data_IF_984099569339
#
_entry.id   IF_984099569339
#
_cell.length_a   1.000
_cell.length_b   1.000
_cell.length_c   1.000
_cell.angle_alpha   90.00
_cell.angle_beta   90.00
_cell.angle_gamma   90.00
#
_symmetry.space_group_name_H-M   'P 1'
#
loop_
_entity.id
_entity.type
_entity.pdbx_description
1 polymer ?
#
# COMPACT_ATOMS: atom_id res chain seq x y z
N UNK A 1 -17.45 35.89 26.28
CA UNK A 1 -17.83 34.95 25.93
C UNK A 1 -17.29 34.20 25.02
N UNK A 2 -16.54 33.20 24.07
CA UNK A 2 -15.77 32.88 22.90
C UNK A 2 -17.59 32.55 22.31
N UNK A 3 -17.43 32.65 21.04
CA UNK A 3 -18.64 31.59 20.26
C UNK A 3 -18.13 30.15 20.12
N UNK A 4 -19.31 29.23 20.02
CA UNK A 4 -18.97 28.26 19.97
C UNK A 4 -19.36 27.55 18.71
N UNK A 5 -18.13 26.42 17.85
CA UNK A 5 -17.93 25.77 17.46
C UNK A 5 -19.36 25.58 16.39
N UNK A 6 -19.46 25.56 14.64
CA UNK A 6 -20.30 25.12 14.64
C UNK A 6 -20.85 23.30 14.55
N UNK A 7 -21.61 22.87 15.05
CA UNK A 7 -22.74 21.51 14.97
C UNK A 7 -23.45 21.63 13.12
N UNK A 8 -22.94 20.77 12.71
CA UNK A 8 -23.91 20.18 11.51
C UNK A 8 -23.05 19.55 10.63
N UNK A 9 -23.07 18.56 10.79
CA UNK A 9 -23.16 16.96 10.13
C UNK A 9 -24.23 16.24 9.62
N UNK A 10 -25.19 16.90 8.17
CA UNK A 10 -25.85 16.97 7.75
C UNK A 10 -26.33 15.30 7.21
N UNK A 11 -27.19 14.68 7.86
CA UNK A 11 -27.18 13.18 6.89
C UNK A 11 -28.08 13.23 5.45
N UNK A 12 -27.85 14.40 4.93
CA UNK A 12 -28.04 14.63 3.89
C UNK A 12 -26.97 14.43 2.06
N UNK A 13 -26.32 13.50 2.56
CA UNK A 13 -24.70 13.89 2.02
C UNK A 13 -24.82 12.44 1.47
N UNK A 14 -26.23 11.74 0.64
CA UNK A 14 -26.01 10.49 0.52
C UNK A 14 -25.51 10.07 -0.94
N UNK A 15 -25.72 10.94 -2.00
CA UNK A 15 -25.24 10.96 -3.39
C UNK A 15 -23.40 11.90 -3.59
N UNK A 16 -22.97 11.87 -2.21
CA UNK A 16 -21.32 11.85 -1.88
C UNK A 16 -20.96 11.23 -1.49
N UNK A 17 -21.76 9.58 -1.02
CA UNK A 17 -20.87 8.60 -0.69
C UNK A 17 -20.42 7.78 -2.25
N UNK A 18 -21.13 7.94 -3.39
CA UNK A 18 -20.69 7.20 -4.38
C UNK A 18 -19.43 8.15 -5.16
N UNK A 19 -19.77 9.88 -4.83
CA UNK A 19 -18.87 10.64 -5.40
C UNK A 19 -17.31 10.28 -4.81
N UNK A 20 -17.54 10.45 -3.70
CA UNK A 20 -16.45 9.69 -2.18
C UNK A 20 -15.69 8.70 -2.81
N UNK A 21 -16.84 7.74 -2.70
CA UNK A 21 -16.10 6.28 -3.43
C UNK A 21 -14.89 6.25 -4.88
N UNK A 22 -15.73 6.90 -6.14
CA UNK A 22 -14.77 7.18 -7.07
C UNK A 22 -13.83 7.69 -6.58
N UNK A 23 -13.97 8.79 -5.83
CA UNK A 23 -12.64 9.61 -5.35
C UNK A 23 -11.72 9.07 -4.46
N UNK A 24 -11.76 7.64 -3.88
CA UNK A 24 -11.10 7.12 -3.03
C UNK A 24 -10.40 6.08 -4.06
N UNK A 25 -10.99 5.75 -4.89
CA UNK A 25 -10.67 4.49 -6.18
C UNK A 25 -9.74 5.41 -6.80
N UNK A 26 -9.95 6.83 -7.54
CA UNK A 26 -8.84 7.62 -8.18
C UNK A 26 -7.35 7.59 -7.15
N UNK A 27 -7.45 7.91 -6.42
CA UNK A 27 -6.33 8.23 -5.44
C UNK A 27 -5.65 6.83 -4.66
N UNK A 28 -6.18 6.04 -4.55
CA UNK A 28 -5.60 4.48 -4.70
C UNK A 28 -4.61 4.25 -5.89
N UNK A 29 -5.88 4.04 -6.81
CA UNK A 29 -5.12 3.57 -8.28
C UNK A 29 -3.96 4.69 -8.54
N UNK A 30 -4.35 5.67 -8.57
CA UNK A 30 -2.84 6.96 -8.51
C UNK A 30 -1.67 6.04 -7.68
N UNK A 31 -2.16 5.94 -6.46
CA UNK A 31 -0.87 5.97 -5.54
C UNK A 31 -0.41 4.52 -6.06
N UNK A 32 -1.31 3.12 -5.99
CA UNK A 32 -0.69 2.40 -6.79
C UNK A 32 0.53 2.02 -8.18
N UNK A 33 -0.32 3.00 -8.88
CA UNK A 33 0.48 3.82 -10.20
C UNK A 33 1.92 3.80 -9.61
N UNK A 34 1.88 4.87 -9.21
CA UNK A 34 3.02 5.83 -8.33
C UNK A 34 3.88 4.91 -7.68
N UNK A 35 3.63 4.44 -7.03
CA UNK A 35 4.30 3.17 -6.63
C UNK A 35 4.99 2.17 -7.18
N UNK A 36 4.40 1.77 -8.62
CA UNK A 36 4.55 0.63 -9.12
C UNK A 36 5.74 1.47 -10.17
N UNK A 37 5.63 2.94 -10.54
CA UNK A 37 6.98 3.50 -11.41
C UNK A 37 8.06 3.58 -10.68
N UNK A 38 7.59 3.61 -9.39
CA UNK A 38 9.23 3.77 -9.00
C UNK A 38 9.55 2.91 -8.51
N UNK A 39 8.94 1.69 -8.34
CA UNK A 39 9.84 -0.06 -8.28
C UNK A 39 9.72 -0.35 -9.73
N UNK A 40 9.66 0.34 -10.73
CA UNK A 40 9.77 0.46 -12.04
C UNK A 40 11.95 0.84 -12.47
N UNK A 41 12.36 1.77 -11.70
CA UNK A 41 12.85 2.93 -11.40
C UNK A 41 14.17 2.26 -10.55
N UNK A 42 13.61 1.71 -9.22
CA UNK A 42 14.56 1.53 -8.23
C UNK A 42 14.28 0.36 -7.75
N UNK A 43 15.18 -0.26 -6.94
CA UNK A 43 14.94 -1.60 -6.25
C UNK A 43 13.93 -1.56 -5.25
N UNK A 44 12.92 -2.52 -5.18
CA UNK A 44 12.55 -1.96 -3.85
C UNK A 44 12.91 -2.10 -2.34
N UNK A 45 14.49 -2.74 -2.41
CA UNK A 45 15.28 -2.98 -1.38
C UNK A 45 16.17 -1.55 -0.79
N UNK A 46 15.99 -0.38 -1.88
CA UNK A 46 16.97 1.00 -1.71
C UNK A 46 15.67 1.80 -1.31
N UNK A 47 14.47 1.34 -1.19
CA UNK A 47 13.16 2.36 -1.19
C UNK A 47 12.43 2.56 0.06
N UNK A 48 12.86 3.53 0.57
CA UNK A 48 12.02 4.56 1.89
C UNK A 48 10.71 4.69 1.72
N UNK A 49 9.41 4.21 2.12
CA UNK A 49 8.55 4.49 2.28
C UNK A 49 7.74 5.65 3.26
N UNK A 50 8.57 5.46 4.40
CA UNK A 50 8.14 6.65 5.47
C UNK A 50 9.80 6.97 6.07
N UNK A 51 9.61 7.77 7.05
CA UNK A 51 10.51 8.36 7.69
C UNK A 51 11.31 7.72 8.90
N UNK A 52 9.93 6.36 9.03
CA UNK A 52 9.58 5.62 10.46
C UNK A 52 9.70 3.85 10.17
N UNK A 53 10.50 3.95 8.92
CA UNK A 53 10.06 2.30 8.31
C UNK A 53 10.80 1.31 9.19
N UNK A 54 11.77 1.85 9.71
CA UNK A 54 12.07 0.84 10.27
C UNK A 54 11.70 0.63 12.15
N UNK A 55 11.01 1.70 12.40
CA UNK A 55 10.18 1.30 13.85
C UNK A 55 8.60 0.29 13.03
N UNK A 56 8.10 0.83 11.42
CA UNK A 56 6.85 0.12 11.55
C UNK A 56 7.43 -1.47 11.10
N UNK A 57 8.56 -1.34 10.43
CA UNK A 57 8.76 -2.82 10.43
C UNK A 57 9.04 -4.00 11.83
N UNK A 58 9.71 -3.13 12.83
CA UNK A 58 10.07 -4.28 13.80
C UNK A 58 8.50 -3.65 14.89
N UNK A 59 7.69 -3.16 14.83
CA UNK A 59 6.08 -3.34 15.40
C UNK A 59 5.36 -4.47 14.50
N UNK A 60 5.98 -4.60 13.58
CA UNK A 60 5.05 -5.56 12.51
C UNK A 60 5.39 -7.22 12.59
N UNK A 61 6.58 -6.98 13.15
CA UNK A 61 7.54 -7.92 13.17
C UNK A 61 6.76 -8.65 14.75
N UNK A 62 6.72 -7.86 15.86
CA UNK A 62 6.91 -7.81 17.34
C UNK A 62 4.93 -8.40 17.48
N UNK A 63 4.04 -7.86 16.41
CA UNK A 63 2.93 -7.70 16.61
C UNK A 63 2.31 -9.33 16.15
N UNK A 64 2.95 -9.28 14.79
CA UNK A 64 2.52 -10.14 13.89
C UNK A 64 3.90 -10.81 13.83
N UNK A 65 4.46 -12.17 14.80
CA UNK A 65 5.53 -13.05 14.55
C UNK A 65 5.51 -13.93 13.18
N UNK A 66 4.39 -14.17 13.14
CA UNK A 66 4.01 -15.10 12.13
C UNK A 66 3.56 -14.44 10.51
N UNK A 67 3.99 -13.22 10.21
CA UNK A 67 3.15 -12.37 9.34
C UNK A 67 4.77 -12.30 8.20
N UNK A 68 4.59 -13.60 7.51
CA UNK A 68 5.91 -13.66 6.30
C UNK A 68 5.38 -12.82 4.64
N UNK A 69 5.84 -12.19 4.80
CA UNK A 69 6.06 -11.47 3.59
C UNK A 69 6.09 -11.60 2.17
N UNK A 70 6.95 -12.73 2.03
CA UNK A 70 6.87 -13.89 1.10
C UNK A 70 5.59 -14.60 0.41
N UNK A 71 4.93 -14.59 1.93
CA UNK A 71 3.96 -15.37 1.42
C UNK A 71 2.47 -14.43 0.76
N UNK A 72 1.29 -15.37 0.05
CA UNK A 72 0.10 -14.58 -0.72
C UNK A 72 -0.47 -14.33 1.33
N UNK A 73 -0.85 -12.80 1.18
CA UNK A 73 -1.42 -12.60 2.19
C UNK A 73 -3.19 -13.06 2.34
N UNK A 74 -3.32 -13.69 3.16
CA UNK A 74 -4.78 -14.46 3.49
C UNK A 74 -6.02 -12.89 3.40
N UNK A 75 -6.84 -12.65 2.59
CA UNK A 75 -7.57 -11.65 3.04
C UNK A 75 -8.24 -11.73 3.88
N UNK A 76 -9.11 -13.12 4.43
CA UNK A 76 -9.99 -13.62 5.37
C UNK A 76 -9.60 -13.41 6.49
N UNK A 77 -7.86 -13.82 6.64
CA UNK A 77 -7.41 -13.70 8.26
C UNK A 77 -7.56 -12.26 8.72
N UNK A 78 -7.04 -11.29 7.42
CA UNK A 78 -6.93 -9.66 7.68
C UNK A 78 -8.69 -9.43 8.07
N UNK A 79 -9.60 -9.91 7.57
CA UNK A 79 -11.04 -9.37 7.60
C UNK A 79 -11.41 -10.31 9.06
N UNK A 80 -10.84 -11.17 9.74
CA UNK A 80 -11.36 -11.72 10.52
C UNK A 80 -11.63 -11.28 11.84
N UNK A 81 -12.55 -10.83 13.13
CA UNK A 81 -12.84 -10.31 14.33
C UNK A 81 -11.35 -10.40 15.00
N UNK A 82 -10.08 -11.11 14.77
CA UNK A 82 -8.72 -11.11 15.08
C UNK A 82 -7.97 -10.30 14.50
N UNK A 83 -7.85 -10.43 13.76
CA UNK A 83 -7.14 -9.88 12.33
C UNK A 83 -7.25 -8.31 12.36
N UNK A 84 -8.80 -7.85 12.35
CA UNK A 84 -9.32 -6.33 12.37
C UNK A 84 -9.04 -5.72 13.60
N UNK A 85 -8.81 -6.60 14.73
CA UNK A 85 -8.64 -5.61 16.31
C UNK A 85 -7.35 -5.79 16.58
N UNK A 86 -6.48 -6.45 15.75
CA UNK A 86 -4.92 -5.89 15.89
C UNK A 86 -4.53 -5.49 14.73
N UNK A 87 -4.94 -5.56 13.52
CA UNK A 87 -4.31 -4.35 12.35
C UNK A 87 -5.43 -2.59 13.40
N UNK A 88 -6.04 -3.12 13.70
CA UNK A 88 -6.50 -1.70 14.61
C UNK A 88 -5.44 -1.30 15.48
N UNK A 89 -5.60 -1.93 16.44
CA UNK A 89 -4.18 -1.84 17.42
C UNK A 89 -3.28 -1.02 16.39
N UNK A 90 -2.47 -1.89 15.76
CA UNK A 90 -1.10 -1.70 15.05
C UNK A 90 -1.55 -0.26 15.02
N UNK A 91 -2.16 -0.06 13.75
CA UNK A 91 -2.55 1.13 13.18
C UNK A 91 -2.77 2.29 14.36
N UNK A 92 -3.09 2.24 15.41
CA UNK A 92 -3.86 3.49 16.48
C UNK A 92 -2.54 3.90 16.72
N UNK A 93 -1.16 3.16 16.74
CA UNK A 93 0.00 3.36 17.16
C UNK A 93 0.72 4.57 16.37
N UNK A 94 0.20 4.75 14.76
CA UNK A 94 0.63 5.58 14.27
C UNK A 94 -0.53 6.64 14.05
N UNK A 95 -1.62 7.01 14.92
CA UNK A 95 -2.55 7.78 14.34
C UNK A 95 -1.78 8.72 15.29
N UNK A 96 -1.89 10.16 14.12
CA UNK A 96 -0.38 11.06 14.47
C UNK A 96 0.95 11.68 13.86
N UNK A 97 1.07 10.19 14.07
CA UNK A 97 2.52 9.68 13.03
C UNK A 97 2.79 9.80 11.73
N UNK A 98 1.57 8.94 11.13
CA UNK A 98 1.45 8.85 9.54
C UNK A 98 0.75 9.51 9.79
N UNK A 99 0.96 10.53 8.54
CA UNK A 99 -0.45 11.53 7.12
C UNK A 99 -1.32 10.43 6.68
N UNK A 100 -2.63 10.60 6.60
CA UNK A 100 -3.73 9.50 6.60
C UNK A 100 -3.40 8.35 6.31
N UNK A 101 -2.99 7.35 7.84
CA UNK A 101 -3.04 6.47 8.23
C UNK A 101 -3.93 5.23 7.65
N UNK A 102 -5.48 5.76 7.67
CA UNK A 102 -6.77 5.02 7.51
C UNK A 102 -6.63 5.31 5.98
N UNK A 103 -6.11 5.83 5.33
CA UNK A 103 -6.53 6.10 3.75
C UNK A 103 -6.63 4.77 2.78
N UNK A 104 -6.94 4.62 1.83
CA UNK A 104 -7.44 3.44 1.23
C UNK A 104 -6.63 3.01 0.42
N UNK A 105 -6.17 2.36 0.44
CA UNK A 105 -4.71 1.71 -0.37
C UNK A 105 -4.84 0.81 -1.11
N UNK A 106 -4.00 0.14 -2.58
CA UNK A 106 -3.61 -0.99 -2.97
C UNK A 106 -2.94 -1.62 -3.19
N UNK A 107 -2.88 -2.89 -2.23
CA UNK A 107 -1.33 -3.61 -2.43
C UNK A 107 -1.41 -5.15 -2.84
N UNK A 108 -0.62 -5.56 -4.00
CA UNK A 108 -0.89 -7.08 -3.99
C UNK A 108 -0.76 -7.87 -2.85
N UNK A 109 -1.72 -8.97 -2.98
CA UNK A 109 -1.72 -10.20 -2.31
C UNK A 109 -0.65 -11.23 -2.26
N UNK A 110 0.48 -11.04 -3.18
CA UNK A 110 1.57 -11.68 -3.33
C UNK A 110 2.57 -10.82 -4.12
N UNK A 111 3.88 -10.86 -3.00
CA UNK A 111 4.83 -10.16 -3.86
C UNK A 111 5.48 -10.38 -5.30
N UNK A 112 5.55 -11.70 -5.73
CA UNK A 112 5.32 -12.14 -7.04
C UNK A 112 4.72 -11.89 -8.10
N UNK A 113 3.52 -11.58 -7.76
CA UNK A 113 2.58 -11.15 -9.01
C UNK A 113 2.45 -9.82 -9.40
N UNK A 114 2.04 -9.26 -10.46
CA UNK A 114 1.84 -8.25 -10.95
C UNK A 114 0.39 -7.71 -10.44
N UNK A 115 -0.21 -6.28 -10.62
CA UNK A 115 -1.40 -5.84 -10.13
C UNK A 115 -2.13 -5.90 -11.29
N UNK A 116 -3.29 -7.37 -10.67
CA UNK A 116 -4.31 -7.51 -11.02
C UNK A 116 -5.70 -7.76 -10.10
N UNK A 117 -6.79 -8.12 -11.19
CA UNK A 117 -8.08 -8.34 -10.34
C UNK A 117 -8.55 -8.71 -8.49
N UNK A 118 -7.82 -10.22 -9.33
CA UNK A 118 -8.06 -10.99 -8.17
C UNK A 118 -6.62 -10.95 -7.20
N UNK A 119 -5.71 -10.66 -7.87
CA UNK A 119 -4.22 -10.35 -7.18
C UNK A 119 -3.92 -9.17 -6.03
N UNK A 120 -4.72 -8.41 -5.59
CA UNK A 120 -5.01 -7.01 -4.88
C UNK A 120 -5.99 -7.30 -4.25
N UNK A 121 -5.73 -6.50 -3.10
CA UNK A 121 -6.52 -6.26 -1.86
C UNK A 121 -6.45 -4.73 -1.73
N UNK A 122 -7.46 -4.19 -1.03
CA UNK A 122 -7.64 -2.76 -0.48
C UNK A 122 -7.09 -2.87 1.13
N UNK A 123 -6.24 -2.32 1.67
CA UNK A 123 -5.74 -1.66 3.08
C UNK A 123 -5.65 -0.22 2.63
N UNK A 124 -6.23 -0.24 4.42
CA UNK A 124 -5.09 1.40 4.79
C UNK A 124 -3.74 1.46 4.20
N UNK A 125 -3.58 2.58 4.36
CA UNK A 125 -2.43 2.99 3.95
C UNK A 125 -1.14 2.69 5.16
N UNK A 126 -1.27 2.11 6.07
CA UNK A 126 -0.62 2.00 7.71
C UNK A 126 0.10 0.71 6.93
N UNK A 127 -1.86 -0.45 6.76
CA UNK A 127 -0.89 -1.62 6.52
C UNK A 127 -0.51 -2.07 5.00
N UNK A 128 -0.28 -0.94 4.56
CA UNK A 128 0.07 -1.58 3.06
C UNK A 128 1.58 -0.69 3.21
N UNK A 129 1.61 0.34 4.35
CA UNK A 129 3.39 0.41 4.36
C UNK A 129 4.28 -0.34 5.37
N UNK A 130 3.34 -1.16 6.01
CA UNK A 130 3.94 -2.35 7.23
C UNK A 130 4.22 -3.17 6.20
N UNK A 131 2.93 -3.90 5.09
CA UNK A 131 3.16 -5.11 4.56
C UNK A 131 4.52 -5.02 3.27
N UNK A 132 4.32 -3.60 2.75
CA UNK A 132 5.70 -3.19 1.53
C UNK A 132 6.79 -2.87 2.26
N UNK A 133 6.80 -2.56 3.52
CA UNK A 133 8.42 -1.78 4.03
C UNK A 133 8.96 -3.43 4.35
N UNK A 134 7.96 -4.39 4.61
CA UNK A 134 8.82 -5.99 4.92
C UNK A 134 9.27 -6.71 3.66
N UNK A 135 8.17 -6.46 2.49
CA UNK A 135 8.69 -6.77 0.98
C UNK A 135 9.94 -6.33 0.49
N UNK A 136 10.20 -5.35 0.72
CA UNK A 136 11.33 -3.89 0.03
C UNK A 136 11.92 -4.36 1.07
N UNK A 137 12.17 -4.70 2.57
CA UNK A 137 13.34 -5.19 3.03
C UNK A 137 13.76 -6.88 2.99
N UNK A 138 12.88 -7.91 2.07
CA UNK A 138 13.55 -8.78 1.95
C UNK A 138 13.71 -8.96 0.83
N UNK A 139 13.82 -7.97 -0.53
CA UNK A 139 14.16 -8.09 -1.81
C UNK A 139 13.27 -8.23 -2.57
N UNK A 140 11.73 -8.54 -1.90
CA UNK A 140 10.92 -9.56 -2.20
C UNK A 140 10.22 -8.39 -3.88
N UNK A 141 10.33 -7.40 -3.86
CA UNK A 141 10.43 -6.17 -4.78
C UNK A 141 11.69 -6.06 -6.04
N UNK A 142 12.38 -6.69 -6.09
CA UNK A 142 13.14 -6.32 -6.67
C UNK A 142 13.30 -6.83 -8.15
N UNK A 143 12.82 -7.50 -8.44
CA UNK A 143 12.37 -8.40 -9.90
C UNK A 143 11.47 -7.85 -10.24
N UNK A 144 10.78 -6.55 -9.94
CA UNK A 144 10.21 -5.77 -10.88
C UNK A 144 10.64 -4.88 -11.84
N UNK A 145 11.83 -3.94 -10.88
CA UNK A 145 12.89 -3.34 -11.24
C UNK A 145 13.42 -3.86 -12.74
N UNK A 146 14.16 -5.22 -12.20
CA UNK A 146 14.73 -6.46 -13.02
C UNK A 146 13.68 -6.68 -14.14
N UNK A 147 12.87 -6.61 -14.19
CA UNK A 147 12.07 -7.16 -15.29
C UNK A 147 11.72 -5.95 -15.98
N UNK A 148 11.39 -4.86 -15.29
CA UNK A 148 11.06 -3.44 -16.80
C UNK A 148 12.78 -3.52 -17.23
N UNK A 149 13.75 -3.47 -16.34
CA UNK A 149 15.07 -3.05 -16.98
C UNK A 149 15.66 -3.90 -18.38
N UNK A 150 15.10 -5.18 -17.89
CA UNK A 150 14.69 -5.83 -19.14
C UNK A 150 14.51 -5.58 -20.33
N UNK A 151 12.80 -5.58 -20.18
CA UNK A 151 12.21 -4.96 -21.25
C UNK A 151 12.24 -3.86 -22.08
N UNK A 152 12.69 -3.07 -21.32
CA UNK A 152 13.11 -1.24 -22.13
C UNK A 152 14.57 -1.86 -22.62
N UNK A 153 15.29 -2.62 -22.71
CA UNK A 153 16.73 -2.98 -23.11
C UNK A 153 16.29 -3.78 -24.30
N UNK A 154 15.44 -4.87 -24.54
CA UNK A 154 14.65 -5.30 -25.54
C UNK A 154 13.55 -4.47 -26.47
N UNK A 155 12.99 -3.58 -25.95
CA UNK A 155 12.28 -2.34 -26.75
C UNK A 155 13.15 -1.50 -27.45
N UNK A 156 14.59 -1.30 -26.62
CA UNK A 156 16.00 -0.20 -27.30
C UNK A 156 16.43 -1.41 -28.66
N UNK A 157 16.60 -2.57 -28.39
CA UNK A 157 17.34 -3.29 -28.82
C UNK A 157 16.18 -3.87 -30.59
N UNK A 158 15.10 -3.92 -30.23
CA UNK A 158 13.96 -3.53 -31.46
C UNK A 158 13.91 -2.46 -32.21
N UNK A 159 14.00 -1.62 -31.74
CA UNK A 159 14.23 0.11 -32.31
C UNK A 159 15.66 -0.20 -33.10
N UNK A 160 16.69 -0.26 -32.37
CA UNK A 160 17.84 -0.36 -33.84
C UNK A 160 17.33 -1.20 -34.35
N UNK A 161 17.43 -2.14 -34.26
CA UNK A 161 17.24 -3.60 -35.49
C UNK A 161 16.02 -2.74 -36.70
N UNK A 162 14.71 -1.84 -36.88
CA UNK A 162 14.67 -1.63 -37.25
C UNK A 162 14.78 -0.46 -38.37
N UNK A 163 16.08 0.17 -37.68
CA UNK A 163 16.54 1.22 -38.55
C UNK A 163 17.37 1.00 -39.20
#
# INVERSE_FOLDING_TARGET
MPPSAPETFKAEEADNLEDIEKQFAVKAVQQMATYWGILEKVPGSSLRLTKIDDEIYDHLMRDFPEFDPAVTINEDEMKSKAGKERWRKFMMAYNNRVDDYSFGTIVRSNPKWEYGNEETIFVPRMQFYAIEIARNRHGLNDWIHEKYQKEQENLRLEAVAKE
#
